data_IF_185473764476
#
_entry.id   IF_185473764476
#
_cell.length_a   1.000
_cell.length_b   1.000
_cell.length_c   1.000
_cell.angle_alpha   90.00
_cell.angle_beta   90.00
_cell.angle_gamma   90.00
#
_symmetry.space_group_name_H-M   'P 1'
#
loop_
_entity.id
_entity.type
_entity.pdbx_description
1 polymer ?
#
# COMPACT_ATOMS: atom_id res chain seq x y z
N UNK A 1 -14.12 -9.12 -45.29
CA UNK A 1 -14.69 -9.69 -44.00
C UNK A 1 -14.40 -11.24 -43.92
N UNK A 2 -13.76 -10.87 -42.51
CA UNK A 2 -12.92 -12.23 -42.08
C UNK A 2 -14.10 -12.59 -40.62
N UNK A 3 -13.84 -13.96 -40.26
CA UNK A 3 -14.61 -14.75 -39.19
C UNK A 3 -13.19 -15.09 -38.45
N UNK A 4 -13.99 -13.85 -37.02
CA UNK A 4 -12.76 -14.11 -35.58
C UNK A 4 -13.23 -15.14 -34.68
N UNK A 5 -12.29 -16.34 -34.51
CA UNK A 5 -12.93 -16.85 -33.29
C UNK A 5 -12.15 -15.74 -32.06
N UNK A 6 -12.78 -15.65 -30.86
CA UNK A 6 -13.03 -14.96 -29.70
C UNK A 6 -12.90 -15.87 -28.46
N UNK A 7 -11.76 -15.82 -27.45
CA UNK A 7 -12.23 -15.91 -26.04
C UNK A 7 -12.38 -15.12 -25.29
N UNK A 8 -12.91 -15.05 -23.43
CA UNK A 8 -13.31 -14.01 -22.97
C UNK A 8 -12.26 -14.69 -22.29
N UNK A 9 -10.70 -14.22 -21.92
CA UNK A 9 -9.59 -14.17 -20.85
C UNK A 9 -10.43 -14.77 -19.10
N UNK A 10 -10.28 -15.57 -18.82
CA UNK A 10 -10.74 -15.72 -17.11
C UNK A 10 -11.71 -15.91 -16.54
N UNK A 11 -12.91 -16.39 -17.87
CA UNK A 11 -14.02 -16.54 -17.64
C UNK A 11 -14.60 -17.52 -18.54
N UNK A 12 -15.33 -19.24 -17.38
CA UNK A 12 -15.36 -20.25 -17.92
C UNK A 12 -16.25 -19.95 -19.40
N UNK A 13 -16.34 -20.91 -20.43
CA UNK A 13 -17.25 -21.24 -21.30
C UNK A 13 -16.41 -21.14 -22.50
N UNK A 14 -17.34 -20.90 -23.82
CA UNK A 14 -16.55 -21.83 -25.09
C UNK A 14 -16.08 -20.15 -25.80
N UNK A 15 -15.14 -20.48 -27.01
CA UNK A 15 -14.67 -19.29 -27.63
C UNK A 15 -15.96 -19.05 -29.09
N UNK A 16 -16.49 -18.10 -29.46
CA UNK A 16 -16.96 -17.38 -29.93
C UNK A 16 -16.81 -16.65 -31.29
N UNK A 17 -17.26 -17.34 -32.52
CA UNK A 17 -16.85 -16.26 -33.89
C UNK A 17 -17.64 -15.21 -34.13
N UNK A 18 -17.03 -14.36 -34.59
CA UNK A 18 -17.62 -12.46 -34.50
C UNK A 18 -17.09 -12.77 -36.07
N UNK A 19 -17.99 -12.14 -36.84
CA UNK A 19 -17.78 -11.45 -38.26
C UNK A 19 -17.63 -10.09 -38.50
N UNK A 20 -16.52 -10.02 -39.02
CA UNK A 20 -15.89 -8.24 -39.12
C UNK A 20 -15.80 -7.80 -40.92
N UNK A 21 -15.61 -6.98 -41.01
CA UNK A 21 -14.98 -6.58 -42.41
C UNK A 21 -13.52 -5.85 -42.29
N UNK A 22 -13.01 -6.82 -42.67
CA UNK A 22 -11.19 -6.53 -42.38
C UNK A 22 -10.51 -5.03 -42.72
N UNK A 23 -11.52 -4.55 -43.21
CA UNK A 23 -11.44 -2.71 -43.17
C UNK A 23 -11.54 -1.75 -42.58
N UNK A 24 -12.25 -2.80 -41.43
CA UNK A 24 -12.99 -1.65 -40.43
C UNK A 24 -11.75 -1.70 -39.03
N UNK A 25 -12.25 -0.89 -38.22
CA UNK A 25 -10.96 -0.46 -37.13
C UNK A 25 -11.35 -2.00 -35.87
N UNK A 26 -10.02 -1.53 -35.74
CA UNK A 26 -10.62 -2.69 -34.14
C UNK A 26 -11.66 -2.40 -32.76
N UNK A 27 -12.05 -0.85 -32.92
CA UNK A 27 -12.94 -0.51 -32.05
C UNK A 27 -14.07 -1.30 -32.75
N UNK A 28 -14.43 -1.47 -33.81
CA UNK A 28 -15.99 -2.01 -34.16
C UNK A 28 -15.64 -3.51 -34.09
N UNK A 29 -14.92 -3.95 -34.18
CA UNK A 29 -14.67 -5.91 -33.67
C UNK A 29 -15.12 -5.60 -31.67
N UNK A 30 -14.35 -4.55 -30.90
CA UNK A 30 -14.78 -4.72 -29.75
C UNK A 30 -16.48 -4.36 -29.27
N UNK A 31 -17.06 -3.29 -30.35
CA UNK A 31 -18.75 -3.20 -30.29
C UNK A 31 -19.50 -4.49 -30.57
N UNK A 32 -18.86 -5.18 -31.79
CA UNK A 32 -19.32 -6.40 -32.17
C UNK A 32 -19.32 -7.92 -30.98
N UNK A 33 -18.00 -7.95 -30.51
CA UNK A 33 -17.69 -8.95 -29.75
C UNK A 33 -18.54 -8.12 -27.96
N UNK A 34 -18.65 -7.27 -28.15
CA UNK A 34 -20.10 -6.87 -26.95
C UNK A 34 -21.38 -7.15 -27.25
N UNK A 35 -21.47 -6.62 -28.39
CA UNK A 35 -23.27 -7.56 -29.15
C UNK A 35 -22.98 -8.72 -29.07
N UNK A 36 -22.37 -9.37 -28.96
CA UNK A 36 -22.30 -10.84 -29.40
C UNK A 36 -22.73 -11.68 -27.92
N UNK A 37 -21.78 -11.02 -26.65
CA UNK A 37 -21.47 -11.85 -25.83
C UNK A 37 -22.02 -11.10 -24.31
N UNK A 38 -23.45 -9.96 -25.02
CA UNK A 38 -24.26 -8.58 -24.08
C UNK A 38 -24.51 -9.35 -22.72
N UNK A 39 -24.82 -10.60 -22.45
CA UNK A 39 -24.71 -10.98 -20.98
C UNK A 39 -23.96 -11.04 -20.01
N UNK A 40 -23.28 -11.30 -21.07
CA UNK A 40 -21.62 -11.72 -20.07
C UNK A 40 -20.99 -10.27 -20.18
N UNK A 41 -21.31 -9.25 -20.57
CA UNK A 41 -20.13 -7.95 -21.18
C UNK A 41 -21.37 -6.71 -20.83
N UNK A 42 -22.30 -7.27 -19.95
CA UNK A 42 -23.45 -6.02 -19.81
C UNK A 42 -23.40 -4.58 -19.11
N UNK A 43 -22.49 -4.91 -18.48
CA UNK A 43 -21.81 -4.08 -17.17
C UNK A 43 -20.63 -3.14 -17.82
N UNK A 44 -19.79 -3.62 -19.31
CA UNK A 44 -18.57 -3.46 -19.58
C UNK A 44 -18.72 -2.62 -21.08
N UNK A 45 -18.27 -1.52 -21.06
CA UNK A 45 -18.32 -0.38 -22.23
C UNK A 45 -17.51 -1.04 -23.35
N UNK A 46 -17.66 -1.29 -24.58
CA UNK A 46 -16.72 -2.08 -25.89
C UNK A 46 -15.59 -1.63 -25.67
N UNK A 47 -15.47 0.03 -25.81
CA UNK A 47 -14.35 0.71 -25.20
C UNK A 47 -13.22 0.09 -24.67
N UNK A 48 -13.30 -0.35 -23.56
CA UNK A 48 -12.91 -0.90 -22.50
C UNK A 48 -12.29 -2.20 -22.69
N UNK A 49 -13.05 -3.05 -23.43
CA UNK A 49 -12.17 -4.20 -23.76
C UNK A 49 -11.28 -4.23 -23.69
N UNK A 50 -10.25 -5.03 -23.74
CA UNK A 50 -9.08 -5.24 -24.29
C UNK A 50 -8.59 -6.66 -25.10
N UNK A 51 -8.22 -5.80 -26.30
CA UNK A 51 -8.06 -6.93 -26.95
C UNK A 51 -6.78 -7.68 -27.96
N UNK A 52 -6.59 -9.01 -27.99
CA UNK A 52 -4.92 -9.34 -27.89
C UNK A 52 -5.34 -10.49 -28.98
N UNK A 53 -4.01 -10.21 -30.06
CA UNK A 53 -3.94 -11.47 -30.84
C UNK A 53 -3.34 -12.67 -30.22
N UNK A 54 -4.13 -13.83 -30.44
CA UNK A 54 -3.64 -14.99 -29.70
C UNK A 54 -2.91 -15.49 -30.94
N UNK A 55 -1.74 -15.20 -30.96
CA UNK A 55 -0.65 -15.37 -32.20
C UNK A 55 0.77 -15.45 -31.09
N UNK A 56 1.32 -16.85 -30.88
CA UNK A 56 2.41 -17.40 -30.92
C UNK A 56 3.40 -17.09 -31.11
N UNK A 57 4.65 -17.70 -30.50
CA UNK A 57 6.25 -17.02 -30.72
C UNK A 57 6.28 -17.42 -32.39
N UNK A 58 5.79 -18.57 -32.71
CA UNK A 58 6.20 -18.83 -34.10
C UNK A 58 5.43 -18.29 -35.25
N UNK A 59 4.65 -17.49 -34.56
CA UNK A 59 3.46 -16.15 -35.39
C UNK A 59 2.52 -16.93 -36.13
N UNK A 60 2.14 -18.53 -35.60
CA UNK A 60 0.91 -19.04 -35.60
C UNK A 60 -0.06 -18.80 -34.79
N UNK A 61 -1.11 -19.30 -35.56
CA UNK A 61 -2.78 -19.06 -34.59
C UNK A 61 -2.68 -19.66 -33.11
N UNK A 62 -2.88 -19.29 -32.06
CA UNK A 62 -3.17 -19.80 -31.01
C UNK A 62 -4.29 -21.48 -31.41
N UNK A 63 -3.84 -22.75 -31.10
CA UNK A 63 -4.75 -23.77 -31.35
C UNK A 63 -5.81 -24.05 -30.20
N UNK A 64 -7.22 -24.26 -31.28
CA UNK A 64 -7.90 -24.56 -29.82
C UNK A 64 -8.39 -25.82 -29.52
N UNK A 65 -7.40 -26.69 -29.78
CA UNK A 65 -7.24 -28.20 -28.92
C UNK A 65 -5.90 -28.30 -27.78
N UNK A 66 -5.38 -27.30 -27.60
CA UNK A 66 -4.06 -26.90 -26.88
C UNK A 66 -4.50 -26.90 -25.01
N UNK A 67 -3.74 -27.92 -24.15
CA UNK A 67 -3.72 -27.94 -22.94
C UNK A 67 -4.21 -26.04 -22.32
N UNK A 68 -3.58 -25.66 -22.75
CA UNK A 68 -3.57 -24.11 -22.28
C UNK A 68 -5.08 -23.58 -22.35
N UNK A 69 -5.54 -24.16 -23.89
CA UNK A 69 -7.10 -23.77 -24.21
C UNK A 69 -7.98 -24.30 -22.96
N UNK A 70 -7.88 -25.55 -22.99
CA UNK A 70 -8.97 -26.55 -21.98
C UNK A 70 -8.76 -25.51 -20.63
N UNK A 71 -7.51 -25.24 -20.43
CA UNK A 71 -7.44 -24.56 -19.09
C UNK A 71 -8.14 -23.15 -19.35
N UNK A 72 -8.27 -22.26 -19.85
CA UNK A 72 -8.89 -21.04 -20.56
C UNK A 72 -10.27 -21.29 -20.52
N UNK A 73 -10.25 -22.54 -20.87
CA UNK A 73 -12.26 -22.53 -21.56
C UNK A 73 -12.66 -23.00 -19.83
N UNK A 74 -12.25 -23.25 -19.08
CA UNK A 74 -12.73 -23.30 -17.29
C UNK A 74 -12.42 -22.47 -16.58
N UNK A 75 -11.61 -21.68 -17.25
CA UNK A 75 -11.72 -19.80 -16.35
C UNK A 75 -10.17 -20.11 -15.97
N UNK A 76 -9.47 -21.07 -15.72
CA UNK A 76 -8.20 -20.72 -15.74
C UNK A 76 -7.24 -19.72 -16.28
N UNK A 77 -6.26 -19.11 -15.77
CA UNK A 77 -5.27 -18.51 -16.95
C UNK A 77 -3.78 -19.16 -16.99
N UNK A 78 -3.02 -19.35 -18.25
CA UNK A 78 -1.87 -19.86 -17.84
C UNK A 78 -0.67 -19.11 -18.59
N UNK A 79 0.19 -19.40 -18.16
CA UNK A 79 1.92 -18.60 -18.53
C UNK A 79 1.71 -18.22 -19.79
N UNK A 80 1.46 -19.01 -20.97
CA UNK A 80 1.22 -18.47 -22.46
C UNK A 80 -0.05 -17.37 -22.40
N UNK A 81 -1.14 -17.63 -21.69
CA UNK A 81 -2.18 -16.72 -21.98
C UNK A 81 -1.60 -15.19 -21.44
N UNK A 82 -0.88 -15.34 -20.35
CA UNK A 82 -0.48 -13.99 -19.33
C UNK A 82 0.62 -13.23 -20.56
N UNK A 83 1.33 -13.85 -21.56
CA UNK A 83 2.70 -14.11 -22.14
C UNK A 83 1.61 -13.46 -23.28
N UNK A 84 0.65 -13.70 -23.43
CA UNK A 84 -0.29 -13.17 -25.04
C UNK A 84 -0.94 -12.02 -24.76
N UNK A 85 -1.10 -11.79 -23.57
CA UNK A 85 -2.13 -10.27 -22.95
C UNK A 85 -1.52 -9.21 -22.33
N UNK A 86 0.30 -9.49 -22.05
CA UNK A 86 0.73 -8.19 -22.03
C UNK A 86 0.42 -6.93 -22.47
N UNK A 87 0.64 -5.99 -21.90
CA UNK A 87 -0.10 -4.30 -22.47
C UNK A 87 0.64 -3.23 -23.41
N UNK A 88 1.61 -4.06 -24.42
CA UNK A 88 2.65 -4.18 -24.76
C UNK A 88 1.88 -4.56 -25.97
N UNK A 89 1.29 -6.01 -26.19
CA UNK A 89 0.63 -6.30 -27.03
C UNK A 89 -0.88 -6.05 -27.18
N UNK A 90 -1.50 -4.87 -26.55
CA UNK A 90 -2.79 -4.52 -26.88
C UNK A 90 -2.71 -3.94 -27.63
N UNK A 91 -4.02 -4.34 -28.64
CA UNK A 91 -4.58 -3.69 -30.10
C UNK A 91 -5.57 -2.32 -29.62
N UNK A 92 -4.84 -1.39 -30.45
CA UNK A 92 -5.54 -0.25 -30.40
C UNK A 92 -6.81 -0.13 -30.88
N UNK A 93 -8.05 0.66 -30.24
CA UNK A 93 -8.95 0.49 -31.13
C UNK A 93 -9.14 1.18 -32.65
N UNK A 94 -8.22 2.30 -32.97
CA UNK A 94 -7.55 3.06 -34.43
C UNK A 94 -6.99 2.40 -35.11
N UNK A 95 -6.73 1.03 -35.32
CA UNK A 95 -5.67 0.02 -35.23
C UNK A 95 -6.89 -0.59 -36.82
N UNK A 96 -6.65 -0.51 -37.84
CA UNK A 96 -7.64 -1.32 -39.07
C UNK A 96 -7.20 -3.12 -38.68
N UNK A 97 -8.20 -3.57 -38.41
CA UNK A 97 -8.66 -5.30 -38.86
C UNK A 97 -7.68 -6.27 -39.70
N UNK A 98 -7.46 -5.54 -41.34
CA UNK A 98 -6.93 -5.93 -41.78
C UNK A 98 -5.39 -5.70 -41.37
N UNK A 99 -4.56 -4.36 -40.78
CA UNK A 99 -3.09 -3.68 -40.59
C UNK A 99 -2.90 -5.42 -39.18
N UNK A 100 -3.87 -5.11 -38.50
CA UNK A 100 -3.49 -6.37 -36.92
C UNK A 100 -2.87 -7.92 -37.33
N UNK A 101 -3.98 -8.14 -38.73
CA UNK A 101 -3.85 -9.38 -39.07
C UNK A 101 -2.63 -9.48 -40.59
N UNK A 102 -2.07 -8.43 -40.69
CA UNK A 102 -0.62 -8.45 -41.65
C UNK A 102 0.25 -9.93 -40.96
N UNK A 103 0.50 -10.60 -42.13
CA UNK A 103 2.06 -11.72 -41.86
C UNK A 103 1.16 -13.10 -40.74
N UNK A 104 0.04 -13.11 -40.78
CA UNK A 104 -0.89 -14.00 -40.27
C UNK A 104 -1.31 -14.62 -41.50
N UNK A 105 -1.84 -16.14 -40.97
CA UNK A 105 -2.27 -16.88 -41.70
C UNK A 105 -3.95 -16.45 -41.87
N UNK A 106 -4.64 -16.92 -43.20
CA UNK A 106 -6.09 -16.03 -43.23
C UNK A 106 -6.56 -16.95 -41.65
N UNK A 107 -7.54 -16.57 -40.98
CA UNK A 107 -8.49 -17.39 -40.07
C UNK A 107 -8.94 -18.60 -40.35
N UNK A 108 -8.52 -19.40 -39.78
CA UNK A 108 -9.60 -20.88 -40.38
C UNK A 108 -9.82 -21.35 -39.47
N UNK A 109 -10.69 -22.72 -39.23
CA UNK A 109 -10.96 -23.51 -38.07
C UNK A 109 -9.96 -24.23 -37.46
N UNK A 110 -10.53 -24.33 -35.79
CA UNK A 110 -9.63 -25.02 -34.97
C UNK A 110 -8.52 -24.05 -34.55
N UNK A 111 -8.89 -22.75 -34.82
CA UNK A 111 -7.54 -21.26 -34.08
C UNK A 111 -8.41 -20.47 -33.72
N UNK A 112 -7.91 -19.79 -32.15
CA UNK A 112 -8.09 -19.04 -31.85
C UNK A 112 -7.53 -17.55 -32.61
N UNK A 113 -8.34 -16.88 -32.48
CA UNK A 113 -7.80 -15.55 -33.28
C UNK A 113 -7.54 -14.29 -32.13
N UNK A 114 -8.64 -14.14 -31.06
CA UNK A 114 -8.60 -13.02 -30.32
C UNK A 114 -9.00 -12.95 -28.88
N UNK A 115 -7.75 -12.74 -28.39
CA UNK A 115 -8.01 -12.97 -26.73
C UNK A 115 -9.19 -11.57 -26.41
N UNK A 116 -10.06 -11.83 -25.40
CA UNK A 116 -10.70 -10.79 -25.24
C UNK A 116 -10.04 -10.45 -23.59
N UNK A 117 -9.42 -9.90 -23.19
CA UNK A 117 -9.34 -9.20 -21.82
C UNK A 117 -10.60 -8.31 -21.40
N UNK A 118 -11.64 -8.45 -20.14
CA UNK A 118 -12.32 -7.45 -19.71
C UNK A 118 -11.31 -6.72 -17.98
N UNK A 119 -11.27 -6.02 -18.37
CA UNK A 119 -10.75 -4.92 -16.86
C UNK A 119 -11.56 -5.15 -15.89
N UNK A 120 -11.04 -5.36 -15.01
CA UNK A 120 -12.07 -5.83 -13.96
C UNK A 120 -12.70 -4.03 -13.58
N UNK A 121 -14.12 -4.40 -14.11
CA UNK A 121 -15.14 -3.11 -13.60
C UNK A 121 -14.76 -2.88 -12.19
N UNK A 122 -14.58 -2.17 -11.51
CA UNK A 122 -14.50 -1.59 -10.50
C UNK A 122 -16.01 -1.80 -9.71
N UNK A 123 -16.60 -1.48 -8.82
CA UNK A 123 -18.27 -1.32 -8.14
C UNK A 123 -17.51 0.49 -7.65
N UNK A 124 -17.63 1.42 -8.61
CA UNK A 124 -17.26 2.78 -8.32
C UNK A 124 -18.19 2.47 -6.65
N UNK A 125 -18.73 2.36 -6.30
CA UNK A 125 -19.79 2.80 -5.08
C UNK A 125 -18.80 1.73 -4.02
N UNK A 126 -18.07 0.63 -4.39
CA UNK A 126 -17.37 0.09 -3.55
C UNK A 126 -16.41 1.08 -3.12
N UNK A 127 -15.64 1.83 -4.37
CA UNK A 127 -14.70 2.51 -3.77
C UNK A 127 -14.87 3.63 -3.24
N UNK A 128 -15.85 4.73 -3.83
CA UNK A 128 -16.29 5.60 -2.55
C UNK A 128 -16.54 5.07 -1.58
N UNK A 129 -16.92 4.24 -0.95
CA UNK A 129 -17.22 3.69 0.05
C UNK A 129 -15.90 3.56 0.60
N UNK A 130 -15.12 2.62 0.78
CA UNK A 130 -13.91 1.65 0.81
C UNK A 130 -13.41 3.12 1.59
N UNK A 131 -12.95 4.29 0.52
CA UNK A 131 -12.11 5.59 0.16
C UNK A 131 -12.32 6.29 1.72
N UNK A 132 -13.91 6.45 1.88
CA UNK A 132 -14.44 7.10 3.16
C UNK A 132 -14.44 6.15 4.58
N UNK A 133 -14.49 4.92 4.35
CA UNK A 133 -14.10 3.96 5.81
C UNK A 133 -13.26 3.40 6.57
N UNK A 134 -11.79 3.29 5.29
CA UNK A 134 -10.84 3.12 6.10
C UNK A 134 -10.22 4.46 6.45
N UNK A 135 -10.05 5.43 6.22
CA UNK A 135 -9.68 6.60 6.78
C UNK A 135 -10.56 6.54 8.66
N UNK A 136 -11.27 6.00 8.80
CA UNK A 136 -12.56 5.66 10.02
C UNK A 136 -11.83 4.64 10.80
N UNK A 137 -11.50 3.47 9.98
CA UNK A 137 -11.02 2.68 10.71
C UNK A 137 -9.79 2.85 11.33
N UNK A 138 -8.82 3.15 10.23
CA UNK A 138 -7.30 3.36 10.99
C UNK A 138 -7.23 4.23 11.97
N UNK A 139 -7.97 5.16 11.75
CA UNK A 139 -8.37 6.36 12.92
C UNK A 139 -8.34 5.93 14.16
N UNK A 140 -9.69 5.34 13.75
CA UNK A 140 -10.46 4.71 15.58
C UNK A 140 -9.58 3.57 16.02
N UNK A 141 -8.69 3.04 14.92
CA UNK A 141 -8.12 1.98 15.70
C UNK A 141 -7.62 1.92 17.20
N UNK A 142 -7.90 1.48 18.39
CA UNK A 142 -7.49 1.44 19.56
C UNK A 142 -5.21 1.97 19.39
N UNK A 143 -4.95 2.55 20.43
CA UNK A 143 -3.23 2.31 19.98
C UNK A 143 -2.76 0.96 20.72
N UNK A 144 -1.71 0.14 19.71
CA UNK A 144 -1.44 -0.41 20.41
C UNK A 144 -0.58 -0.77 21.73
N UNK A 145 -0.97 -1.77 22.54
CA UNK A 145 -0.38 -1.66 23.74
C UNK A 145 0.38 -2.75 23.53
N UNK A 146 1.45 -2.08 23.45
CA UNK A 146 2.68 -2.93 23.27
C UNK A 146 3.76 -3.03 24.56
N UNK A 147 2.42 -3.43 25.48
CA UNK A 147 3.18 -3.87 26.76
C UNK A 147 3.65 -5.65 26.35
N UNK A 148 3.17 -6.31 25.47
CA UNK A 148 3.28 -7.90 25.40
C UNK A 148 4.24 -8.11 24.37
N UNK A 149 5.18 -7.90 24.27
CA UNK A 149 5.94 -8.16 22.84
C UNK A 149 7.52 -7.94 23.08
N UNK A 150 8.13 -8.10 24.39
CA UNK A 150 9.55 -7.96 24.54
C UNK A 150 10.33 -8.42 23.27
N UNK A 151 9.89 -9.28 22.73
CA UNK A 151 10.05 -10.01 21.20
C UNK A 151 10.26 -8.96 20.11
N UNK A 152 9.11 -8.57 19.75
CA UNK A 152 9.47 -7.58 18.69
C UNK A 152 10.32 -6.42 18.97
N UNK A 153 10.22 -5.75 19.96
CA UNK A 153 11.01 -4.52 20.32
C UNK A 153 12.06 -5.02 20.77
N UNK A 154 12.49 -6.48 20.60
CA UNK A 154 14.10 -7.08 20.71
C UNK A 154 14.74 -6.89 19.22
N UNK A 155 13.63 -7.42 18.74
CA UNK A 155 13.97 -7.62 17.28
C UNK A 155 14.23 -6.39 16.35
N UNK A 156 13.99 -5.50 16.57
CA UNK A 156 13.41 -3.89 16.56
C UNK A 156 15.06 -3.12 16.59
N UNK A 157 15.27 -3.80 17.90
CA UNK A 157 16.63 -3.22 18.42
C UNK A 157 18.02 -4.01 17.85
N UNK A 158 17.93 -5.05 17.50
CA UNK A 158 18.72 -5.38 16.15
C UNK A 158 18.75 -5.06 14.86
N UNK A 159 17.78 -5.10 14.36
CA UNK A 159 17.47 -4.98 12.81
C UNK A 159 18.39 -3.27 12.55
N UNK A 160 17.58 -2.38 13.77
CA UNK A 160 17.90 -0.68 13.28
C UNK A 160 19.21 -0.81 14.51
N UNK A 161 20.05 -1.46 14.62
CA UNK A 161 21.12 -1.76 15.74
C UNK A 161 20.96 -0.48 16.96
N UNK A 162 20.01 -0.37 17.36
CA UNK A 162 20.20 0.57 18.87
C UNK A 162 20.29 0.14 19.72
N UNK A 163 20.56 -0.93 20.27
CA UNK A 163 21.18 -1.26 21.60
C UNK A 163 22.04 -0.78 21.61
N UNK A 164 22.50 -0.06 23.05
CA UNK A 164 23.40 0.51 23.81
C UNK A 164 24.04 -0.20 25.39
N UNK A 165 24.88 -0.16 25.78
CA UNK A 165 25.29 -0.61 26.75
C UNK A 165 25.20 -1.92 27.96
N UNK A 166 25.28 -3.33 26.62
CA UNK A 166 24.87 -4.56 26.93
C UNK A 166 23.49 -4.62 27.14
N UNK A 167 22.25 -3.92 26.37
CA UNK A 167 21.19 -3.95 25.88
C UNK A 167 20.28 -3.17 27.08
N UNK A 168 20.94 -2.92 27.73
CA UNK A 168 19.90 -2.03 28.66
C UNK A 168 19.85 -0.46 28.68
N UNK A 169 19.90 0.18 27.63
CA UNK A 169 19.72 0.94 27.12
C UNK A 169 19.20 1.00 25.67
N UNK A 170 18.58 1.71 24.80
CA UNK A 170 17.97 1.46 23.72
C UNK A 170 18.25 3.04 22.74
N UNK A 171 18.63 3.37 21.44
CA UNK A 171 18.77 4.46 20.97
C UNK A 171 17.08 5.30 20.12
N UNK A 172 16.63 6.11 20.56
CA UNK A 172 15.32 6.93 20.02
C UNK A 172 15.55 6.96 18.38
N UNK A 173 15.03 6.86 17.55
CA UNK A 173 15.33 6.21 16.29
C UNK A 173 15.22 7.86 15.85
N UNK A 174 14.36 8.65 16.44
CA UNK A 174 14.33 10.10 15.67
C UNK A 174 15.07 11.18 16.54
N UNK A 175 15.45 11.47 17.70
CA UNK A 175 15.86 12.00 18.89
C UNK A 175 17.63 11.54 18.47
N UNK A 176 18.15 10.37 17.68
CA UNK A 176 19.33 9.90 18.15
C UNK A 176 20.18 9.75 19.38
N UNK A 177 19.40 9.57 20.22
CA UNK A 177 19.78 9.71 21.74
C UNK A 177 19.40 8.17 22.04
N UNK A 178 20.66 7.65 23.26
CA UNK A 178 20.40 6.13 23.75
C UNK A 178 19.17 6.75 25.30
N UNK A 179 18.56 5.88 25.48
CA UNK A 179 17.89 5.88 27.05
C UNK A 179 17.94 4.65 27.57
N UNK A 180 17.61 4.63 29.08
CA UNK A 180 17.41 3.52 29.48
C UNK A 180 15.88 2.81 28.82
N UNK A 181 15.99 0.84 28.58
CA UNK A 181 15.38 0.54 28.06
C UNK A 181 13.67 0.86 28.12
N UNK A 182 13.38 1.32 29.06
CA UNK A 182 12.24 1.50 29.56
C UNK A 182 11.26 2.94 29.12
N UNK A 183 12.47 3.30 28.68
CA UNK A 183 11.90 4.80 28.34
C UNK A 183 11.50 5.12 26.60
N UNK A 184 12.14 4.19 25.83
CA UNK A 184 11.97 3.68 24.49
C UNK A 184 11.04 2.52 24.32
N UNK A 185 9.90 2.97 23.47
CA UNK A 185 9.01 1.98 22.99
C UNK A 185 9.03 1.47 21.66
N UNK A 186 8.62 0.00 21.60
CA UNK A 186 8.37 -0.20 20.48
C UNK A 186 7.15 0.09 19.45
N UNK A 187 6.99 1.14 18.56
CA UNK A 187 6.26 1.32 17.57
C UNK A 187 5.82 0.75 16.60
N UNK A 188 4.66 -0.07 16.53
CA UNK A 188 4.14 -0.30 15.04
C UNK A 188 3.61 0.93 14.37
N UNK A 189 3.89 0.95 12.95
CA UNK A 189 3.96 2.01 12.23
C UNK A 189 2.40 1.43 11.63
N UNK A 190 2.29 -0.17 11.23
CA UNK A 190 0.23 0.18 10.92
C UNK A 190 0.28 -0.90 12.10
N UNK A 191 -1.03 -0.16 12.79
CA UNK A 191 -1.26 -0.88 14.21
C UNK A 191 -1.50 -2.52 14.37
N UNK A 192 -1.24 -3.23 15.24
CA UNK A 192 -1.65 -4.68 15.35
C UNK A 192 -3.49 -4.84 15.56
N UNK A 193 -3.92 -3.86 15.94
CA UNK A 193 -5.65 -3.45 15.91
C UNK A 193 -6.30 -3.84 14.96
N UNK A 194 -5.13 -3.87 13.60
CA UNK A 194 -5.57 -4.12 12.00
C UNK A 194 -4.52 -4.99 12.00
N UNK A 195 -4.53 -5.84 12.50
CA UNK A 195 -3.58 -7.04 12.35
C UNK A 195 -4.67 -7.82 10.55
N UNK A 196 -5.84 -8.22 10.82
CA UNK A 196 -6.44 -8.40 10.05
C UNK A 196 -6.80 -7.83 8.36
N UNK A 197 -6.07 -6.97 8.63
CA UNK A 197 -6.31 -5.38 7.49
C UNK A 197 -4.47 -5.85 6.99
N UNK A 198 -3.74 -6.34 7.71
CA UNK A 198 -1.81 -5.73 7.19
C UNK A 198 -1.41 -6.74 6.40
N UNK A 199 -2.24 -7.73 5.67
CA UNK A 199 -1.22 -8.32 4.92
C UNK A 199 -2.28 -8.36 3.40
N UNK A 200 -3.99 -8.01 3.61
CA UNK A 200 -4.49 -7.09 2.54
C UNK A 200 -4.01 -5.73 2.06
N UNK A 201 -3.85 -5.36 3.37
CA UNK A 201 -3.67 -3.44 2.63
C UNK A 201 -2.49 -3.10 1.93
N UNK A 202 -1.19 -3.90 3.31
CA UNK A 202 0.00 -3.54 3.09
C UNK A 202 1.14 -4.54 2.47
N UNK A 203 0.37 -5.76 2.09
CA UNK A 203 1.57 -6.76 2.10
C UNK A 203 2.91 -7.29 3.44
N UNK A 204 1.85 -7.41 4.42
CA UNK A 204 2.53 -7.38 5.74
C UNK A 204 1.77 -8.69 6.46
N UNK A 205 2.49 -10.28 6.06
CA UNK A 205 2.07 -11.35 6.73
C UNK A 205 2.82 -11.24 8.22
N UNK A 206 3.04 -10.59 8.35
CA UNK A 206 3.70 -10.80 10.26
C UNK A 206 3.77 -9.05 10.58
N UNK A 207 2.65 -8.51 10.88
CA UNK A 207 2.53 -7.57 11.75
C UNK A 207 3.61 -7.34 12.59
N UNK A 208 4.58 -8.13 13.15
CA UNK A 208 6.05 -7.90 14.16
C UNK A 208 7.07 -7.86 13.64
N UNK A 209 7.07 -7.79 12.08
CA UNK A 209 7.57 -7.59 10.93
C UNK A 209 8.44 -6.58 11.61
N UNK A 210 10.26 -6.57 11.60
CA UNK A 210 10.92 -5.65 12.25
C UNK A 210 11.04 -3.97 11.10
N UNK A 211 10.31 -4.12 9.90
CA UNK A 211 9.86 -3.03 8.88
C UNK A 211 8.60 -2.45 9.21
N UNK A 212 7.77 -3.33 9.85
CA UNK A 212 6.88 -2.14 10.42
C UNK A 212 6.86 -1.82 12.13
N UNK A 213 8.17 -1.68 12.39
CA UNK A 213 8.15 -1.53 13.55
C UNK A 213 9.26 0.23 13.30
N UNK A 214 9.27 1.04 14.31
CA UNK A 214 10.57 1.82 14.90
C UNK A 214 10.58 2.16 16.24
N UNK A 215 11.59 2.56 16.73
CA UNK A 215 11.67 2.90 18.52
C UNK A 215 11.81 4.46 18.27
N UNK A 216 11.05 4.67 19.33
CA UNK A 216 10.69 6.11 19.77
C UNK A 216 10.93 6.50 21.19
N UNK A 217 10.69 7.45 21.97
CA UNK A 217 10.71 8.02 23.04
C UNK A 217 9.21 7.90 23.03
N UNK A 218 8.82 7.33 24.72
CA UNK A 218 7.76 7.23 24.79
C UNK A 218 6.44 7.80 24.82
N UNK A 219 6.76 9.70 24.72
CA UNK A 219 6.10 10.56 24.51
C UNK A 219 5.78 11.11 22.61
N UNK A 220 7.16 10.42 21.97
CA UNK A 220 6.88 10.69 20.30
C UNK A 220 6.28 9.53 19.59
N UNK A 221 5.90 8.16 20.12
CA UNK A 221 5.91 6.91 20.08
C UNK A 221 3.88 7.63 20.28
N UNK A 222 3.66 8.05 21.38
CA UNK A 222 2.17 8.57 21.66
C UNK A 222 1.84 10.00 20.97
N UNK A 223 2.40 10.54 20.52
CA UNK A 223 1.82 11.97 19.55
C UNK A 223 2.05 10.95 17.79
N UNK A 224 2.48 9.91 17.92
CA UNK A 224 2.42 9.23 16.55
C UNK A 224 1.09 8.36 16.36
N UNK A 225 0.76 7.63 17.56
CA UNK A 225 -0.30 7.14 17.53
C UNK A 225 -1.48 7.93 17.99
N UNK A 226 -1.10 9.18 17.58
CA UNK A 226 -2.68 10.10 17.96
C UNK A 226 -2.78 11.26 16.57
N UNK A 227 -1.83 10.63 15.76
CA UNK A 227 -1.72 11.45 14.71
C UNK A 227 -1.60 13.24 14.87
N UNK A 228 -1.00 13.09 16.25
CA UNK A 228 -0.01 14.89 16.23
C UNK A 228 1.16 14.96 15.70
N UNK A 229 1.77 13.91 15.28
CA UNK A 229 3.10 13.53 14.69
C UNK A 229 2.88 12.74 13.27
N UNK A 230 3.78 12.65 12.34
CA UNK A 230 3.71 11.68 11.53
C UNK A 230 5.63 11.60 10.95
N UNK A 231 5.68 11.09 9.82
CA UNK A 231 7.18 11.02 9.17
C UNK A 231 6.82 11.40 7.20
N UNK A 232 7.25 12.69 7.13
CA UNK A 232 7.08 12.59 5.89
C UNK A 232 8.43 12.75 5.18
N UNK A 233 8.43 12.25 3.65
CA UNK A 233 9.59 12.05 2.85
C UNK A 233 10.31 12.99 2.21
N UNK A 234 11.05 13.70 2.52
CA UNK A 234 12.43 15.00 1.75
C UNK A 234 12.20 14.55 0.24
N UNK A 235 12.89 15.69 0.11
CA UNK A 235 13.84 15.81 -1.23
C UNK A 235 14.94 14.38 -1.34
N UNK A 236 15.55 14.64 -0.10
CA UNK A 236 16.71 14.10 -0.50
C UNK A 236 16.47 12.80 0.31
N UNK A 237 15.60 12.05 0.27
CA UNK A 237 15.03 10.72 0.86
C UNK A 237 14.82 10.52 2.06
N UNK A 238 14.92 11.54 2.94
CA UNK A 238 14.81 10.98 4.33
C UNK A 238 13.74 11.41 4.74
N UNK A 239 13.21 10.18 5.54
CA UNK A 239 11.97 10.28 6.46
C UNK A 239 12.16 11.80 7.62
N UNK A 240 11.63 12.70 7.75
CA UNK A 240 11.28 13.90 8.60
C UNK A 240 10.26 13.83 9.20
N UNK A 241 10.78 14.11 10.86
CA UNK A 241 9.23 14.44 11.57
C UNK A 241 8.33 15.61 10.89
N UNK A 242 7.09 15.57 11.28
CA UNK A 242 5.90 17.17 10.74
C UNK A 242 5.48 16.62 11.93
N UNK A 243 5.29 17.80 12.29
CA UNK A 243 4.00 18.23 13.16
C UNK A 243 2.85 18.60 12.70
N UNK A 244 1.87 17.52 12.65
CA UNK A 244 0.40 18.49 12.12
C UNK A 244 -0.27 18.79 13.15
N UNK A 245 -0.46 18.34 14.56
CA UNK A 245 -1.11 19.26 15.33
C UNK A 245 -0.47 20.68 16.22
N UNK A 246 -0.35 21.84 15.57
CA UNK A 246 -0.28 22.51 16.50
C UNK A 246 -0.01 23.03 17.09
N UNK A 247 -1.06 22.61 18.64
CA UNK A 247 -1.44 22.75 19.74
C UNK A 247 -0.41 22.31 20.77
N UNK A 248 0.36 21.01 20.37
CA UNK A 248 1.60 20.58 21.31
C UNK A 248 2.91 20.95 21.30
N UNK A 249 3.05 21.97 20.01
CA UNK A 249 4.37 22.48 19.42
C UNK A 249 5.06 23.48 20.84
N UNK A 250 4.73 23.96 21.62
CA UNK A 250 5.72 24.73 22.66
C UNK A 250 5.27 23.32 23.89
N UNK A 251 4.86 22.14 23.76
CA UNK A 251 4.97 21.24 24.74
C UNK A 251 5.88 20.76 24.93
N UNK A 252 6.38 20.51 26.38
CA UNK A 252 8.03 19.94 26.17
C UNK A 252 7.38 18.74 26.19
N UNK A 253 8.33 17.50 25.78
CA UNK A 253 7.96 16.29 25.29
C UNK A 253 7.64 15.39 26.89
N UNK A 254 8.00 15.43 27.97
CA UNK A 254 8.20 15.00 29.08
C UNK A 254 7.29 15.52 29.89
N UNK A 255 6.52 16.61 29.37
CA UNK A 255 4.87 17.02 29.62
C UNK A 255 4.46 16.58 29.00
N UNK A 256 4.21 15.86 28.18
CA UNK A 256 2.66 15.23 27.15
C UNK A 256 1.86 14.22 28.27
N UNK A 257 0.24 15.13 27.88
CA UNK A 257 -0.35 14.36 28.88
C UNK A 257 -1.31 13.22 27.63
N UNK A 258 -2.14 12.45 28.48
CA UNK A 258 -3.42 11.54 27.57
C UNK A 258 -4.39 11.96 27.28
N UNK A 259 -5.47 13.04 28.50
CA UNK A 259 -6.11 13.30 28.59
C UNK A 259 -5.84 14.76 29.69
N UNK A 260 -6.40 15.63 28.63
CA UNK A 260 -6.63 16.94 29.48
C UNK A 260 -7.35 17.42 30.94
N UNK A 261 -8.43 16.46 30.86
CA UNK A 261 -9.24 16.38 32.20
C UNK A 261 -9.01 16.06 32.99
N UNK A 262 -7.70 15.15 33.02
CA UNK A 262 -7.80 14.02 34.45
C UNK A 262 -5.81 14.49 34.52
N UNK A 263 -5.60 14.99 33.65
CA UNK A 263 -4.23 16.25 34.06
C UNK A 263 -3.15 14.78 33.81
N UNK A 264 -3.23 13.26 33.26
CA UNK A 264 -2.54 11.88 33.44
C UNK A 264 -1.41 12.19 32.10
N UNK A 265 -0.32 12.23 32.84
CA UNK A 265 1.17 12.13 32.09
C UNK A 265 1.48 11.20 31.23
N UNK A 266 1.44 10.92 30.13
CA UNK A 266 2.02 9.85 28.93
C UNK A 266 3.69 9.49 29.60
N UNK A 267 4.33 10.40 30.21
CA UNK A 267 5.34 10.10 30.87
C UNK A 267 5.23 10.24 32.59
N UNK A 268 5.58 8.87 32.82
CA UNK A 268 5.30 8.91 34.64
C UNK A 268 6.06 8.96 35.36
N UNK A 269 5.98 9.49 36.75
CA UNK A 269 7.12 10.36 37.64
C UNK A 269 7.81 9.13 37.86
N UNK A 270 8.02 7.81 37.98
CA UNK A 270 8.95 6.95 37.90
C UNK A 270 9.89 6.69 37.04
N UNK A 271 8.98 6.92 35.99
CA UNK A 271 10.70 7.31 34.24
C UNK A 271 10.93 8.78 33.62
N UNK A 272 10.23 9.92 35.06
CA UNK A 272 10.73 11.06 35.06
C UNK A 272 12.11 10.66 35.70
N UNK A 273 11.91 10.49 37.18
CA UNK A 273 13.14 10.14 37.90
C UNK A 273 13.99 9.26 37.27
N UNK A 274 13.92 8.25 36.57
CA UNK A 274 14.92 7.33 35.91
C UNK A 274 15.30 8.02 34.75
N UNK A 275 14.63 9.18 33.66
CA UNK A 275 15.24 9.82 32.91
C UNK A 275 16.19 10.84 33.38
N UNK A 276 15.98 11.72 35.07
CA UNK A 276 16.61 12.85 35.50
C UNK A 276 18.21 12.47 36.17
N UNK A 277 18.10 10.97 36.60
CA UNK A 277 18.82 10.21 37.29
C UNK A 277 20.20 9.68 35.91
N UNK A 278 19.50 9.54 34.84
CA UNK A 278 20.47 8.67 33.54
C UNK A 278 21.08 10.49 33.07
N UNK A 279 20.59 11.34 32.75
CA UNK A 279 21.44 12.37 32.29
C UNK A 279 22.13 12.94 33.88
N UNK A 280 22.02 12.82 34.45
CA UNK A 280 23.13 12.92 35.56
C UNK A 280 24.08 12.04 36.12
N UNK A 281 24.38 10.70 34.87
CA UNK A 281 25.43 9.76 35.42
C UNK A 281 26.81 10.57 35.39
N UNK A 282 27.96 10.31 35.70
CA UNK A 282 28.77 10.55 36.12
C UNK A 282 29.52 10.12 34.84
N UNK A 283 28.85 8.42 34.14
CA UNK A 283 29.72 8.04 33.42
C UNK A 283 28.83 8.11 32.14
N UNK A 284 29.28 8.40 30.95
CA UNK A 284 27.83 8.31 29.91
C UNK A 284 26.97 8.79 30.47
N UNK A 285 26.65 9.94 30.69
CA UNK A 285 25.34 10.69 30.75
C UNK A 285 24.29 10.11 29.18
N UNK A 286 23.01 10.44 29.65
CA UNK A 286 21.94 10.15 28.50
C UNK A 286 21.88 12.15 28.29
N UNK A 287 22.67 11.96 26.80
CA UNK A 287 22.59 13.66 26.29
C UNK A 287 21.52 13.93 25.56
N UNK A 288 20.39 13.88 26.65
CA UNK A 288 18.90 14.77 26.39
C UNK A 288 18.51 15.77 26.93
N UNK A 289 18.14 17.17 26.27
CA UNK A 289 17.86 18.16 27.07
C UNK A 289 15.47 18.35 27.41
N UNK A 290 15.73 17.97 28.27
CA UNK A 290 13.88 18.12 29.18
C UNK A 290 13.34 19.45 28.84
N UNK A 291 14.04 20.10 28.06
CA UNK A 291 13.11 21.33 27.88
C UNK A 291 12.83 21.08 26.37
N UNK A 292 13.55 20.23 25.49
CA UNK A 292 13.06 19.87 24.20
C UNK A 292 11.46 19.62 23.87
N UNK A 293 11.31 20.62 23.33
CA UNK A 293 9.48 20.29 22.74
C UNK A 293 9.23 19.37 21.85
N UNK A 294 7.84 19.38 21.49
CA UNK A 294 7.34 19.03 19.76
C UNK A 294 7.03 20.10 18.65
N UNK A 295 8.22 21.59 19.22
CA UNK A 295 8.47 22.40 17.81
C UNK A 295 9.86 22.08 17.44
N UNK A 296 10.85 21.92 18.92
CA UNK A 296 11.95 21.88 18.14
C UNK A 296 12.81 20.66 17.82
N UNK A 297 11.48 19.37 17.56
CA UNK A 297 11.79 18.33 16.94
C UNK A 297 10.97 17.87 15.93
N UNK A 298 10.74 19.07 15.11
CA UNK A 298 9.77 19.48 13.85
C UNK A 298 10.60 19.49 12.90
N UNK A 299 11.06 18.70 11.64
CA UNK A 299 11.28 18.89 10.74
C UNK A 299 12.82 17.67 10.38
N UNK A 300 13.16 17.46 12.10
CA UNK A 300 14.03 16.37 12.10
C UNK A 300 14.17 15.23 11.34
N UNK A 301 15.33 14.52 10.60
CA UNK A 301 15.49 13.44 10.28
C UNK A 301 15.57 12.21 11.48
N UNK A 302 14.83 11.54 10.73
CA UNK A 302 14.65 9.95 11.23
C UNK A 302 16.05 9.11 11.37
N UNK A 303 17.35 9.31 12.19
CA UNK A 303 18.19 8.12 12.36
C UNK A 303 18.36 6.88 11.87
N UNK A 304 19.41 6.41 11.16
CA UNK A 304 19.66 5.26 10.90
C UNK A 304 21.12 4.88 11.05
N UNK A 305 21.56 4.03 11.37
CA UNK A 305 22.84 3.33 11.45
C UNK A 305 23.22 2.92 10.32
N UNK A 306 22.08 2.09 9.63
CA UNK A 306 22.66 1.07 8.09
C UNK A 306 21.70 1.57 7.46
N UNK A 307 21.84 0.73 5.94
CA UNK A 307 21.03 0.83 5.26
C UNK A 307 19.38 0.14 4.90
N UNK A 308 18.94 0.03 6.77
CA UNK A 308 17.81 -0.82 6.90
C UNK A 308 16.71 0.29 7.07
N UNK A 309 15.58 0.14 6.58
CA UNK A 309 14.41 1.42 6.71
C UNK A 309 13.10 0.21 7.06
N UNK A 310 12.08 1.31 7.80
CA UNK A 310 10.93 0.52 7.57
C UNK A 310 10.17 0.05 6.15
N UNK A 311 9.48 0.57 6.18
CA UNK A 311 7.81 0.38 5.30
C UNK A 311 7.57 1.56 4.72
N UNK A 312 7.97 1.67 3.74
CA UNK A 312 7.44 3.39 3.04
C UNK A 312 5.89 3.49 3.20
N UNK A 313 5.35 2.43 2.70
CA UNK A 313 4.35 2.45 2.66
C UNK A 313 3.31 2.41 3.83
N UNK A 314 3.92 1.74 5.20
CA UNK A 314 3.31 1.98 6.48
C UNK A 314 3.65 3.38 6.72
N UNK A 315 4.58 4.38 6.84
CA UNK A 315 4.69 5.58 6.95
C UNK A 315 3.66 6.41 6.24
N UNK A 316 3.70 6.15 4.66
CA UNK A 316 3.18 6.90 4.17
C UNK A 316 1.35 7.33 4.06
N UNK A 317 1.13 5.95 5.01
CA UNK A 317 -0.26 5.85 5.43
C UNK A 317 -0.87 6.42 6.50
N UNK A 318 0.01 6.38 7.53
CA UNK A 318 0.20 6.88 8.79
C UNK A 318 -0.23 8.85 8.97
N UNK A 319 0.97 9.43 7.41
CA UNK A 319 1.65 10.18 7.21
C UNK A 319 -0.31 11.24 6.55
N UNK A 320 -0.53 10.06 5.77
CA UNK A 320 -1.84 10.45 4.97
C UNK A 320 -2.96 10.68 5.85
N UNK A 321 -3.08 9.61 7.08
CA UNK A 321 -4.12 9.95 7.95
C UNK A 321 -4.27 10.74 8.54
N UNK A 322 -2.71 11.76 9.03
CA UNK A 322 -2.25 12.18 10.17
C UNK A 322 -3.01 14.03 9.58
N UNK A 323 -2.35 13.71 8.38
CA UNK A 323 -3.03 15.13 7.36
C UNK A 323 -4.39 15.14 6.99
N UNK A 324 -5.06 14.16 6.90
CA UNK A 324 -6.68 14.14 6.67
C UNK A 324 -7.05 14.83 8.13
N UNK A 325 -7.07 14.16 8.87
CA UNK A 325 -7.21 14.33 10.51
C UNK A 325 -6.87 16.36 10.97
N UNK A 326 -5.43 16.54 10.19
CA UNK A 326 -4.97 18.05 10.62
C UNK A 326 -6.03 18.63 9.79
N UNK A 327 -6.35 18.87 8.33
CA UNK A 327 -7.35 19.16 7.53
C UNK A 327 -8.19 19.48 8.31
N UNK A 328 -9.03 18.67 8.45
CA UNK A 328 -10.47 18.11 9.33
C UNK A 328 -10.79 19.01 10.41
N UNK A 329 -9.43 19.45 11.15
CA UNK A 329 -9.39 19.88 13.04
C UNK A 329 -9.02 21.15 12.03
N UNK A 330 -8.94 21.75 11.32
CA UNK A 330 -8.20 23.55 11.00
C UNK A 330 -6.57 23.59 11.11
N UNK A 331 -6.06 22.10 11.16
CA UNK A 331 -4.58 22.27 11.56
C UNK A 331 -3.30 23.13 10.63
N UNK A 332 -4.22 22.55 9.43
CA UNK A 332 -3.56 22.54 8.33
C UNK A 332 -4.22 23.19 6.90
N UNK A 333 -3.24 23.66 6.20
CA UNK A 333 -4.64 24.08 4.99
C UNK A 333 -5.02 22.79 4.13
N UNK A 334 -6.10 22.84 3.52
CA UNK A 334 -6.11 22.02 2.42
C UNK A 334 -5.55 21.48 1.37
N UNK A 335 -4.55 22.70 0.29
CA UNK A 335 -3.40 22.71 -0.20
C UNK A 335 -2.14 21.93 0.21
N UNK A 336 -2.25 21.88 1.54
CA UNK A 336 -1.36 21.27 2.03
C UNK A 336 -0.69 19.54 1.58
N UNK A 337 0.47 19.39 1.13
CA UNK A 337 0.38 17.94 0.79
C UNK A 337 1.77 17.44 0.78
N UNK A 338 2.21 16.30 0.52
CA UNK A 338 3.60 15.68 0.30
C UNK A 338 3.78 14.38 -0.57
N UNK A 339 4.71 14.38 -1.18
CA UNK A 339 4.82 13.38 -2.34
C UNK A 339 4.87 12.02 -1.85
N UNK A 340 4.03 11.34 -2.82
CA UNK A 340 3.99 10.08 -2.48
C UNK A 340 5.21 9.36 -2.84
N UNK A 341 5.46 8.28 -1.23
CA UNK A 341 6.78 8.20 -1.23
C UNK A 341 6.73 5.94 -0.65
N UNK A 342 5.46 5.89 -1.34
CA UNK A 342 5.11 4.53 -1.35
C UNK A 342 5.23 3.67 -2.74
N UNK A 343 6.99 3.84 -2.72
CA UNK A 343 7.62 3.23 -3.71
C UNK A 343 7.88 1.67 -3.55
N UNK A 344 7.13 1.21 -2.72
CA UNK A 344 7.77 -0.05 -2.17
C UNK A 344 6.47 -1.17 -2.81
N UNK A 345 5.69 -0.89 -3.83
CA UNK A 345 4.46 -1.52 -4.60
C UNK A 345 3.92 -0.31 -5.98
N UNK A 346 3.57 -1.01 -6.71
CA UNK A 346 3.08 -0.67 -7.94
C UNK A 346 2.15 -0.12 -7.47
N UNK A 347 1.54 0.83 -8.73
CA UNK A 347 0.42 1.28 -8.74
C UNK A 347 -0.70 0.90 -8.89
N UNK A 348 -0.56 -0.19 -9.56
CA UNK A 348 -2.17 -0.97 -10.03
C UNK A 348 -2.07 -2.46 -8.65
N UNK A 349 -1.14 -2.54 -7.54
CA UNK A 349 -1.11 -3.25 -6.76
C UNK A 349 -1.64 -2.42 -5.53
N UNK A 350 -1.28 -1.25 -5.56
CA UNK A 350 -1.47 -0.11 -4.78
C UNK A 350 -3.33 0.27 -4.52
N UNK A 351 -3.67 0.17 -6.26
CA UNK A 351 -5.30 0.03 -6.64
C UNK A 351 -5.75 -0.95 -5.33
N UNK A 352 -5.28 -2.54 -6.66
CA UNK A 352 -5.61 -4.36 -5.76
C UNK A 352 -5.84 -4.35 -4.59
N UNK A 353 -4.87 -3.78 -3.63
CA UNK A 353 -5.12 -3.57 -2.36
C UNK A 353 -6.91 -3.04 -1.52
N UNK A 354 -6.76 -1.84 -2.39
CA UNK A 354 -7.56 -1.14 -1.76
C UNK A 354 -9.18 -2.38 -2.15
N UNK A 355 -8.64 -2.68 -2.95
CA UNK A 355 -9.68 -3.79 -3.93
C UNK A 355 -10.19 -5.01 -3.41
N UNK A 356 -9.14 -6.22 -3.01
CA UNK A 356 -9.37 -7.44 -2.71
C UNK A 356 -9.80 -7.54 -1.12
N UNK A 357 -9.49 -6.41 -0.46
CA UNK A 357 -10.20 -6.35 1.12
C UNK A 357 -11.18 -5.95 1.46
N UNK A 358 -12.48 -6.35 0.15
CA UNK A 358 -13.79 -5.92 0.88
C UNK A 358 -14.58 -7.09 0.15
N UNK A 359 -14.19 -7.61 -0.83
CA UNK A 359 -14.92 -8.14 -1.80
C UNK A 359 -14.77 -9.29 -0.58
N UNK A 360 -13.44 -10.07 -0.07
CA UNK A 360 -13.45 -11.36 0.97
C UNK A 360 -13.98 -11.10 2.39
N UNK A 361 -14.80 -10.18 2.56
CA UNK A 361 -14.97 -10.03 3.61
C UNK A 361 -16.58 -10.46 3.83
N UNK A 362 -17.45 -10.57 2.52
CA UNK A 362 -18.74 -10.92 2.55
C UNK A 362 -18.64 -12.84 2.28
N UNK A 363 -17.51 -12.99 2.86
CA UNK A 363 -17.32 -14.51 2.48
C UNK A 363 -17.52 -15.87 4.12
N UNK A 364 -16.99 -14.98 4.94
CA UNK A 364 -17.00 -15.32 6.67
C UNK A 364 -18.22 -15.05 7.39
#
# INVERSE_FOLDING_TARGET
MVTLLCVIVGVTGDAFSVNIDDSKFVGHLKDKIKEKKKNKLDKVDAKDLQLFLAKTADNKWFSSRSEDMEKLMDGETTALVEALTSQDKKLQGFDLVEDVLIGMERPSDCQIHVLVVVPEQENDLVMEVAQKLVPRILTAAPTTKTIGSNYFKHNLCKYYKCYQRKRTWVRCMLLDVAFPKSLVIASHLFRRSNEDLADRFLKISDIDDVKNGMLLFKPLKYAYDHFHISFVRDNTGAFRLKLFDPNIRNTRLIDMVIENSKNEKVFDEIQITELHESISLTQEPCVFDVNTTFGDVDGTALAFIGLERPFNRCLYIQASMARILAVKNGWVEESYDFPDFWDDVDLNDKMDFFHRSLLEAEAI
#
